data_IF_587449454407
#
_entry.id   IF_587449454407
#
_cell.length_a   1.000
_cell.length_b   1.000
_cell.length_c   1.000
_cell.angle_alpha   90.00
_cell.angle_beta   90.00
_cell.angle_gamma   90.00
#
_symmetry.space_group_name_H-M   'P 1'
#
loop_
_entity.id
_entity.type
_entity.pdbx_description
1 polymer ?
#
# COMPACT_ATOMS: atom_id res chain seq x y z
N UNK A 1 -17.64 -36.28 1.02
CA UNK A 1 -17.58 -36.10 -0.22
C UNK A 1 -17.51 -34.74 -0.77
N UNK A 2 -16.33 -33.66 -1.01
CA UNK A 2 -16.40 -32.76 -0.92
C UNK A 2 -15.86 -32.59 -2.59
N UNK A 3 -16.35 -31.76 -3.36
CA UNK A 3 -16.28 -31.58 -4.73
C UNK A 3 -14.96 -30.91 -4.99
N UNK A 4 -14.16 -31.73 -5.56
CA UNK A 4 -13.05 -30.84 -5.90
C UNK A 4 -13.04 -29.89 -7.19
N UNK A 5 -13.19 -28.72 -7.00
CA UNK A 5 -13.64 -27.39 -7.70
C UNK A 5 -13.30 -27.76 -9.18
N UNK A 6 -14.21 -28.28 -9.74
CA UNK A 6 -15.15 -28.40 -10.59
C UNK A 6 -15.21 -26.79 -11.64
N UNK A 7 -14.14 -26.35 -12.22
CA UNK A 7 -14.73 -24.66 -12.54
C UNK A 7 -15.32 -25.21 -14.08
N UNK A 8 -16.63 -24.77 -13.81
CA UNK A 8 -17.65 -25.10 -14.76
C UNK A 8 -16.92 -23.86 -16.22
N UNK A 9 -16.61 -24.20 -17.57
CA UNK A 9 -16.09 -23.41 -18.50
C UNK A 9 -17.44 -21.83 -19.00
N UNK A 10 -17.04 -21.15 -18.38
CA UNK A 10 -17.91 -19.99 -18.45
C UNK A 10 -17.91 -19.94 -20.46
N UNK A 11 -18.89 -19.48 -21.20
CA UNK A 11 -19.18 -19.33 -22.47
C UNK A 11 -18.37 -17.85 -22.83
N UNK A 12 -18.51 -16.81 -21.78
CA UNK A 12 -17.76 -15.44 -21.83
C UNK A 12 -16.27 -15.59 -21.52
N UNK A 13 -16.20 -16.32 -21.16
CA UNK A 13 -14.11 -17.03 -20.43
C UNK A 13 -13.40 -16.66 -22.22
N UNK A 14 -12.86 -15.78 -22.25
CA UNK A 14 -12.31 -15.11 -23.51
C UNK A 14 -10.87 -15.59 -22.76
N UNK A 15 -9.74 -16.44 -23.90
CA UNK A 15 -8.17 -16.36 -23.45
C UNK A 15 -7.65 -15.91 -23.92
N UNK A 16 -6.61 -15.48 -23.68
CA UNK A 16 -5.30 -14.77 -24.22
C UNK A 16 -3.99 -15.06 -24.10
N UNK A 17 -3.15 -15.30 -25.29
CA UNK A 17 -1.78 -15.24 -25.34
C UNK A 17 -0.80 -14.27 -24.64
N UNK A 18 -0.50 -13.47 -23.17
CA UNK A 18 0.62 -12.82 -23.46
C UNK A 18 2.07 -13.21 -23.07
N UNK A 19 3.52 -12.23 -23.73
CA UNK A 19 4.42 -12.34 -23.43
C UNK A 19 5.13 -10.65 -21.67
N UNK A 20 5.49 -11.43 -21.03
CA UNK A 20 5.95 -10.72 -20.35
C UNK A 20 7.10 -11.14 -20.02
N UNK A 21 8.55 -10.61 -20.06
CA UNK A 21 10.07 -11.18 -19.42
C UNK A 21 10.21 -12.22 -20.52
N UNK A 22 10.50 -11.74 -21.65
CA UNK A 22 10.09 -13.42 -22.44
C UNK A 22 9.68 -14.75 -22.19
N UNK A 23 8.42 -14.89 -21.37
CA UNK A 23 7.72 -15.84 -20.65
C UNK A 23 6.45 -15.70 -21.50
N UNK A 24 5.82 -16.13 -22.12
CA UNK A 24 4.49 -16.64 -21.93
C UNK A 24 3.45 -17.00 -21.43
N UNK A 25 2.30 -16.64 -21.40
CA UNK A 25 1.24 -17.08 -20.51
C UNK A 25 -0.09 -16.84 -21.13
N UNK A 26 -0.90 -17.78 -20.74
CA UNK A 26 -2.22 -17.83 -21.09
C UNK A 26 -3.41 -17.38 -19.82
N UNK A 27 -3.82 -16.62 -20.12
CA UNK A 27 -4.68 -15.77 -19.40
C UNK A 27 -6.26 -15.83 -19.74
N UNK A 28 -6.93 -15.78 -19.09
CA UNK A 28 -8.39 -15.87 -19.05
C UNK A 28 -8.93 -14.63 -18.54
N UNK A 29 -9.86 -14.00 -18.90
CA UNK A 29 -10.73 -12.62 -18.76
C UNK A 29 -11.59 -13.01 -17.49
N UNK A 30 -10.92 -14.01 -16.81
CA UNK A 30 -11.88 -14.49 -15.23
C UNK A 30 -11.20 -14.39 -13.82
N UNK A 31 -9.54 -14.08 -14.74
CA UNK A 31 -8.61 -13.99 -13.60
C UNK A 31 -8.07 -15.58 -13.17
N UNK A 32 -8.07 -16.11 -14.36
CA UNK A 32 -7.05 -17.60 -14.74
C UNK A 32 -6.43 -17.72 -15.49
N UNK A 33 -5.22 -18.59 -15.19
CA UNK A 33 -3.95 -18.75 -15.52
C UNK A 33 -3.91 -20.49 -16.14
N UNK A 34 -3.38 -20.44 -17.04
CA UNK A 34 -2.93 -21.69 -17.52
C UNK A 34 -1.50 -21.56 -17.90
N UNK A 35 -1.11 -23.41 -17.27
CA UNK A 35 0.26 -23.33 -16.91
C UNK A 35 0.73 -24.24 -17.77
N UNK A 36 2.15 -24.23 -17.85
CA UNK A 36 2.44 -25.08 -19.08
C UNK A 36 2.16 -26.77 -19.15
N UNK A 37 2.07 -27.10 -17.91
CA UNK A 37 1.24 -28.54 -17.97
C UNK A 37 -0.11 -28.65 -18.36
N UNK A 38 -0.81 -27.50 -18.45
CA UNK A 38 -1.80 -27.50 -18.98
C UNK A 38 -2.78 -27.23 -17.98
N UNK A 39 -2.74 -26.98 -16.46
CA UNK A 39 -3.64 -26.93 -15.42
C UNK A 39 -3.78 -25.44 -15.48
N UNK A 40 -5.33 -25.59 -14.89
CA UNK A 40 -5.92 -24.09 -14.60
C UNK A 40 -5.76 -23.32 -13.14
N UNK A 41 -4.94 -22.35 -13.31
CA UNK A 41 -4.86 -22.24 -11.38
C UNK A 41 -5.59 -19.96 -11.70
N UNK A 42 -6.32 -20.09 -10.11
CA UNK A 42 -6.19 -18.59 -10.04
C UNK A 42 -4.96 -17.95 -9.39
N UNK A 43 -3.92 -19.11 -9.23
CA UNK A 43 -2.99 -18.83 -8.23
C UNK A 43 -2.95 -18.58 -6.76
N UNK A 44 -1.48 -18.38 -5.99
CA UNK A 44 -2.01 -18.87 -4.35
C UNK A 44 -2.10 -17.13 -4.16
N UNK A 45 -2.73 -16.82 -2.82
CA UNK A 45 -2.49 -15.50 -1.84
C UNK A 45 -1.36 -15.41 -1.46
N UNK A 46 -1.23 -14.33 -1.53
CA UNK A 46 0.28 -13.82 -1.02
C UNK A 46 0.10 -12.21 -0.64
N UNK A 47 -0.14 -11.88 0.73
CA UNK A 47 -0.07 -10.45 1.06
C UNK A 47 -1.31 -9.81 0.50
N UNK A 48 -2.37 -10.41 0.15
CA UNK A 48 -3.58 -9.99 -0.46
C UNK A 48 -3.86 -10.26 -2.08
N UNK A 49 -2.64 -10.39 -2.92
CA UNK A 49 -3.17 -10.72 -4.04
C UNK A 49 -2.24 -12.05 -4.52
N UNK A 50 -3.60 -12.70 -5.41
CA UNK A 50 -3.09 -13.45 -6.44
C UNK A 50 -2.30 -13.91 -7.01
N UNK A 51 -1.14 -14.63 -6.96
CA UNK A 51 0.58 -14.58 -7.81
C UNK A 51 0.14 -15.98 -8.47
N UNK A 52 1.06 -15.77 -9.23
CA UNK A 52 1.57 -17.22 -9.69
C UNK A 52 2.86 -17.88 -9.15
N UNK A 53 2.65 -18.90 -8.04
CA UNK A 53 3.73 -18.95 -6.67
C UNK A 53 5.00 -19.14 -7.47
N UNK A 54 5.65 -19.70 -8.35
CA UNK A 54 7.13 -20.13 -8.85
C UNK A 54 7.45 -18.94 -9.28
N UNK A 55 7.08 -17.83 -10.03
CA UNK A 55 7.66 -16.86 -10.61
C UNK A 55 7.29 -15.30 -10.02
N UNK A 56 6.33 -15.59 -9.04
CA UNK A 56 5.83 -14.17 -8.44
C UNK A 56 5.34 -13.19 -8.76
N UNK A 57 4.34 -13.26 -10.59
CA UNK A 57 3.98 -12.49 -10.99
C UNK A 57 2.71 -12.43 -10.56
N UNK A 58 1.77 -11.02 -10.74
CA UNK A 58 0.89 -10.65 -10.54
C UNK A 58 -0.32 -11.33 -10.82
N UNK A 59 -1.12 -12.22 -10.66
CA UNK A 59 -2.82 -12.30 -11.50
C UNK A 59 -3.38 -11.15 -12.46
N UNK A 60 -3.69 -10.21 -11.52
CA UNK A 60 -4.51 -9.22 -11.43
C UNK A 60 -3.55 -8.40 -12.75
N UNK A 61 -2.06 -8.09 -12.80
CA UNK A 61 -1.23 -7.88 -13.92
C UNK A 61 -1.15 -8.42 -14.91
N UNK A 62 -1.46 -9.44 -15.03
CA UNK A 62 -1.56 -10.21 -16.39
C UNK A 62 -2.54 -10.22 -17.15
N UNK A 63 -3.48 -10.34 -16.09
CA UNK A 63 -5.53 -10.30 -16.74
C UNK A 63 -5.45 -8.34 -17.53
N UNK A 64 -4.65 -7.67 -16.90
CA UNK A 64 -4.90 -6.47 -17.28
C UNK A 64 -4.23 -6.13 -18.87
N UNK A 65 -2.75 -6.72 -18.72
CA UNK A 65 -2.23 -6.40 -19.81
C UNK A 65 -2.70 -7.22 -21.20
N UNK A 66 -3.47 -8.66 -20.74
CA UNK A 66 -4.24 -9.62 -21.75
C UNK A 66 -5.91 -8.30 -22.00
N UNK A 67 -6.37 -8.01 -21.07
CA UNK A 67 -7.71 -7.67 -21.46
C UNK A 67 -8.01 -6.07 -21.41
N UNK A 68 -7.11 -5.08 -20.33
CA UNK A 68 -7.60 -4.08 -20.35
C UNK A 68 -6.56 -2.98 -21.46
N UNK A 69 -7.25 -1.73 -21.75
CA UNK A 69 -6.59 -1.25 -23.06
C UNK A 69 -5.93 -0.05 -22.08
N UNK A 70 -4.19 -0.47 -22.60
CA UNK A 70 -3.29 0.58 -21.69
C UNK A 70 -3.16 1.73 -22.36
N UNK A 71 -3.75 2.72 -21.20
CA UNK A 71 -3.28 4.25 -21.83
C UNK A 71 -1.95 4.78 -21.36
N UNK A 72 -1.55 5.86 -22.24
CA UNK A 72 0.10 6.10 -21.62
C UNK A 72 -0.04 6.87 -20.51
N UNK A 73 0.86 6.44 -19.78
CA UNK A 73 1.35 7.10 -18.67
C UNK A 73 0.77 6.18 -17.76
N UNK A 74 0.07 5.49 -18.02
CA UNK A 74 -0.94 4.27 -16.71
C UNK A 74 -0.07 3.33 -16.48
N UNK A 75 0.94 3.00 -15.56
CA UNK A 75 1.42 2.16 -14.91
C UNK A 75 1.39 1.69 -13.86
N UNK A 76 -0.09 1.59 -13.28
CA UNK A 76 -0.24 0.80 -12.44
C UNK A 76 -1.83 0.60 -12.50
N UNK A 77 -2.34 -1.14 -12.13
CA UNK A 77 -3.54 -1.68 -12.08
C UNK A 77 -3.81 -1.51 -10.66
N UNK A 78 -5.44 -0.84 -11.15
CA UNK A 78 -6.35 -0.70 -10.02
C UNK A 78 -7.65 -1.93 -10.23
N UNK A 79 -8.06 -2.45 -8.97
CA UNK A 79 -9.21 -3.32 -8.35
C UNK A 79 -10.49 -2.42 -8.22
N UNK A 80 -11.25 -2.09 -9.57
CA UNK A 80 -12.20 -1.04 -9.40
C UNK A 80 -13.13 -1.48 -7.91
N UNK A 81 -13.62 -2.29 -7.76
CA UNK A 81 -13.86 -2.84 -6.52
C UNK A 81 -13.23 -3.14 -5.23
N UNK A 82 -11.97 -2.63 -5.30
CA UNK A 82 -11.14 -2.32 -4.28
C UNK A 82 -10.75 -3.95 -3.74
N UNK A 83 -11.43 -4.83 -4.37
CA UNK A 83 -11.15 -6.19 -3.68
C UNK A 83 -9.71 -6.86 -4.34
N UNK A 84 -8.69 -7.16 -4.27
CA UNK A 84 -7.10 -7.34 -4.72
C UNK A 84 -7.55 -8.97 -5.19
N UNK A 85 -8.42 -9.49 -4.64
CA UNK A 85 -8.57 -11.35 -5.12
C UNK A 85 -9.50 -11.54 -6.12
N UNK A 86 -10.30 -10.23 -6.37
CA UNK A 86 -11.78 -10.20 -7.80
C UNK A 86 -10.54 -10.00 -8.65
N UNK A 87 -10.33 -10.58 -9.73
CA UNK A 87 -9.44 -10.32 -10.81
C UNK A 87 -10.05 -10.30 -12.51
N UNK A 88 -11.16 -10.86 -12.09
CA UNK A 88 -12.12 -10.14 -13.34
C UNK A 88 -11.44 -8.95 -13.96
N UNK A 89 -11.62 -9.32 -15.58
CA UNK A 89 -10.93 -8.17 -16.16
C UNK A 89 -11.88 -6.68 -16.35
N UNK A 90 -13.24 -6.97 -16.17
CA UNK A 90 -14.32 -6.12 -16.16
C UNK A 90 -13.94 -5.39 -14.86
N UNK A 91 -13.66 -5.95 -14.17
CA UNK A 91 -13.04 -5.29 -12.46
C UNK A 91 -11.48 -4.75 -12.59
N UNK A 92 -11.27 -4.65 -13.78
CA UNK A 92 -9.32 -4.07 -13.50
C UNK A 92 -9.53 -2.89 -14.26
N UNK A 93 -8.58 -1.87 -14.14
CA UNK A 93 -8.52 -0.63 -15.30
C UNK A 93 -7.03 -0.20 -15.00
N UNK A 94 -6.17 0.35 -15.72
CA UNK A 94 -5.02 0.86 -15.67
C UNK A 94 -5.41 2.11 -15.32
N UNK A 95 -4.23 2.89 -14.76
CA UNK A 95 -4.14 3.97 -13.48
C UNK A 95 -2.71 4.62 -13.31
N UNK A 96 -2.73 5.54 -13.16
CA UNK A 96 -1.56 6.30 -12.54
C UNK A 96 -1.62 5.94 -10.71
N UNK A 97 -0.51 6.29 -9.67
CA UNK A 97 -0.21 5.96 -8.70
C UNK A 97 -0.99 6.78 -7.87
N UNK A 98 -1.63 8.18 -8.25
CA UNK A 98 -2.37 9.00 -7.99
C UNK A 98 -3.77 8.64 -7.69
N UNK A 99 -4.17 8.37 -9.28
CA UNK A 99 -5.69 7.87 -9.07
C UNK A 99 -5.77 6.59 -7.58
N UNK A 100 -4.92 5.51 -8.17
CA UNK A 100 -5.35 4.46 -7.69
C UNK A 100 -5.33 4.53 -5.72
N UNK A 101 -4.29 5.44 -5.54
CA UNK A 101 -4.13 6.31 -4.28
C UNK A 101 -5.45 6.91 -3.79
N UNK A 102 -6.12 7.83 -4.42
CA UNK A 102 -7.04 8.78 -4.33
C UNK A 102 -8.47 7.87 -4.70
N UNK A 103 -8.29 6.59 -5.17
CA UNK A 103 -9.52 5.47 -5.35
C UNK A 103 -9.97 4.73 -3.88
N UNK A 104 -8.59 4.06 -3.39
CA UNK A 104 -8.18 3.52 -2.46
C UNK A 104 -8.85 4.23 -1.07
N UNK A 105 -8.45 5.98 -0.92
CA UNK A 105 -9.26 6.71 0.25
C UNK A 105 -10.60 6.86 -0.13
N UNK A 106 -11.14 6.82 -1.54
CA UNK A 106 -13.03 7.48 -1.79
C UNK A 106 -13.08 5.65 -1.27
N UNK A 107 -13.11 4.94 -1.64
CA UNK A 107 -12.88 3.14 -0.80
C UNK A 107 -12.85 3.10 0.51
N UNK A 108 -12.45 4.27 1.38
CA UNK A 108 -12.36 4.18 2.95
C UNK A 108 -11.38 2.54 3.00
N UNK A 109 -10.15 2.79 2.34
CA UNK A 109 -9.08 1.45 2.26
C UNK A 109 -7.93 1.83 3.00
N UNK A 110 -7.80 3.14 3.11
CA UNK A 110 -6.81 3.96 3.90
C UNK A 110 -6.96 4.15 5.35
N UNK A 111 -6.52 3.19 6.23
CA UNK A 111 -6.69 3.15 8.09
C UNK A 111 -5.98 4.38 8.49
N UNK A 112 -6.30 5.70 8.45
CA UNK A 112 -5.75 7.33 8.95
C UNK A 112 -5.84 6.94 10.33
N UNK A 113 -6.52 5.94 11.19
CA UNK A 113 -7.11 6.21 12.36
C UNK A 113 -5.73 5.95 12.89
N UNK A 114 -4.39 5.08 12.30
CA UNK A 114 -3.70 5.02 13.02
C UNK A 114 -2.22 5.69 12.96
N UNK A 115 -2.28 6.78 12.36
CA UNK A 115 -1.16 7.80 11.68
C UNK A 115 -1.41 8.59 13.41
N UNK A 116 -2.68 8.66 14.31
CA UNK A 116 -2.38 9.38 15.47
C UNK A 116 -1.40 8.70 16.50
N UNK A 117 -1.34 6.89 16.06
CA UNK A 117 -0.47 5.94 17.12
C UNK A 117 0.94 6.94 17.31
N UNK A 118 1.41 7.34 16.25
CA UNK A 118 2.26 8.02 16.26
C UNK A 118 3.09 9.62 16.54
N UNK A 119 1.72 10.13 16.89
CA UNK A 119 2.25 11.58 17.90
C UNK A 119 2.69 10.85 18.90
N UNK A 120 3.65 11.86 19.09
CA UNK A 120 4.73 11.68 19.96
C UNK A 120 5.07 12.71 21.02
N UNK A 121 4.68 12.62 21.85
CA UNK A 121 4.14 14.26 22.86
C UNK A 121 5.35 14.87 23.07
N UNK A 122 5.75 15.77 22.94
CA UNK A 122 7.33 16.20 23.39
C UNK A 122 7.02 17.58 23.91
N UNK A 123 8.07 18.21 24.92
CA UNK A 123 8.41 18.50 25.79
C UNK A 123 9.51 19.85 25.21
N UNK A 124 9.01 21.30 25.36
CA UNK A 124 10.01 22.11 25.26
C UNK A 124 10.42 22.78 26.90
N UNK A 125 11.84 22.86 26.64
CA UNK A 125 12.13 22.99 28.20
C UNK A 125 13.01 24.40 27.78
N UNK A 126 12.86 25.25 28.87
CA UNK A 126 13.56 26.81 29.06
C UNK A 126 14.72 27.38 29.64
N UNK A 127 15.53 27.98 29.64
CA UNK A 127 16.71 28.40 30.11
C UNK A 127 16.73 28.56 31.78
N UNK A 128 15.53 28.96 31.93
CA UNK A 128 14.88 28.91 33.57
C UNK A 128 14.64 27.40 34.20
N UNK A 129 14.15 26.23 33.10
CA UNK A 129 14.19 24.97 33.67
C UNK A 129 13.13 24.76 33.48
N UNK A 130 12.39 25.47 33.52
CA UNK A 130 10.69 25.42 33.00
C UNK A 130 9.85 24.52 31.92
N UNK A 131 9.02 24.49 31.99
CA UNK A 131 8.31 23.24 30.68
C UNK A 131 7.37 23.79 30.31
N UNK A 132 6.95 23.33 28.92
CA UNK A 132 5.96 23.51 28.33
C UNK A 132 5.82 21.85 27.43
N UNK A 133 4.76 21.25 27.67
CA UNK A 133 4.47 20.09 26.78
C UNK A 133 3.16 20.42 25.95
N UNK A 134 3.86 19.86 24.31
CA UNK A 134 2.93 19.91 23.15
C UNK A 134 2.38 18.00 23.39
N UNK A 135 1.25 18.19 22.38
CA UNK A 135 0.90 16.61 22.24
C UNK A 135 1.51 16.22 20.80
N UNK A 136 2.23 16.86 19.74
CA UNK A 136 2.96 16.72 18.74
C UNK A 136 4.03 17.31 18.29
N UNK A 137 4.83 17.63 17.75
CA UNK A 137 6.09 18.24 17.67
C UNK A 137 5.30 19.04 16.28
N UNK A 138 4.01 18.63 15.57
CA UNK A 138 3.34 19.30 14.81
C UNK A 138 2.44 20.57 15.72
N UNK A 139 2.00 20.38 16.65
CA UNK A 139 1.23 21.00 17.15
C UNK A 139 2.23 22.63 18.31
N UNK A 140 3.41 21.87 18.32
CA UNK A 140 4.47 22.93 18.94
C UNK A 140 4.94 23.79 17.70
N UNK A 141 5.15 23.24 16.30
CA UNK A 141 5.34 24.27 15.42
C UNK A 141 4.19 25.02 15.00
N UNK A 142 2.75 24.69 15.08
CA UNK A 142 2.07 25.83 15.19
C UNK A 142 1.99 26.95 16.09
N UNK A 143 2.62 26.35 17.40
CA UNK A 143 2.16 27.11 18.66
C UNK A 143 3.68 28.44 18.51
N UNK A 144 4.82 27.69 18.04
CA UNK A 144 5.78 28.71 18.15
C UNK A 144 6.17 28.79 17.08
N UNK A 145 6.10 28.55 15.91
CA UNK A 145 6.51 28.77 14.85
C UNK A 145 7.84 27.94 14.12
N UNK A 146 8.56 27.54 15.14
CA UNK A 146 9.26 26.93 15.04
C UNK A 146 9.28 25.45 13.97
N UNK A 147 10.52 25.50 13.30
CA UNK A 147 10.24 24.31 12.18
C UNK A 147 10.38 22.50 12.65
N UNK A 148 8.96 22.08 12.45
CA UNK A 148 9.41 20.66 13.20
C UNK A 148 10.24 19.74 12.59
N UNK A 149 11.05 19.76 11.64
CA UNK A 149 12.64 19.23 10.95
C UNK A 149 13.32 19.24 12.29
N UNK A 150 13.66 20.67 12.71
CA UNK A 150 14.58 21.04 13.51
C UNK A 150 14.32 20.60 14.85
N UNK A 151 13.18 20.57 15.56
CA UNK A 151 12.44 20.57 16.70
C UNK A 151 12.79 18.99 16.95
N UNK A 152 12.20 18.03 15.58
CA UNK A 152 12.91 16.80 15.96
C UNK A 152 14.01 16.16 15.92
N UNK A 153 14.73 16.89 15.25
CA UNK A 153 16.56 16.87 15.66
C UNK A 153 16.78 16.64 16.22
N UNK A 154 16.10 17.57 17.52
CA UNK A 154 16.77 18.06 19.26
C UNK A 154 16.16 16.68 19.73
N UNK A 155 15.04 16.28 19.60
CA UNK A 155 14.13 15.50 20.17
C UNK A 155 15.15 14.02 20.37
N UNK A 156 15.97 14.02 19.38
CA UNK A 156 16.70 12.67 18.80
C UNK A 156 18.64 12.88 19.15
N UNK A 157 18.45 13.95 19.65
CA UNK A 157 20.08 14.20 20.19
C UNK A 157 20.94 14.62 18.79
N UNK A 158 20.38 14.87 17.59
CA UNK A 158 20.91 15.22 16.23
C UNK A 158 21.26 16.61 16.45
N UNK A 159 20.56 17.66 17.32
CA UNK A 159 20.61 18.77 17.51
C UNK A 159 20.92 19.32 18.34
N UNK A 160 21.36 20.58 19.10
CA UNK A 160 21.42 21.28 20.58
C UNK A 160 20.28 21.71 20.98
N UNK A 161 19.50 22.78 19.83
CA UNK A 161 18.93 23.47 20.07
C UNK A 161 17.86 23.87 18.82
N UNK A 162 16.54 24.11 18.80
CA UNK A 162 15.34 24.86 18.07
C UNK A 162 15.07 25.82 18.65
N UNK A 163 15.11 27.02 17.81
CA UNK A 163 14.34 28.25 18.51
C UNK A 163 14.54 28.70 19.60
N UNK A 164 16.38 28.29 20.13
CA UNK A 164 16.98 28.57 20.87
C UNK A 164 16.49 27.75 22.58
N UNK A 165 15.80 26.43 22.16
CA UNK A 165 15.15 26.06 23.09
C UNK A 165 15.81 24.34 23.09
N UNK A 166 15.72 23.60 24.24
CA UNK A 166 15.80 22.37 24.05
C UNK A 166 14.45 21.73 24.30
N UNK A 167 14.42 20.16 23.59
CA UNK A 167 13.62 19.66 23.04
C UNK A 167 13.41 18.04 23.04
N UNK A 168 12.55 17.38 23.74
CA UNK A 168 12.59 16.05 24.54
C UNK A 168 11.28 15.50 24.05
N UNK A 169 11.18 14.02 24.38
CA UNK A 169 10.15 13.15 23.59
C UNK A 169 9.83 12.86 24.86
N UNK A 170 8.54 13.13 25.59
CA UNK A 170 7.58 13.24 26.87
C UNK A 170 7.37 11.28 26.70
N UNK A 171 8.19 11.00 27.45
CA UNK A 171 8.38 9.14 27.72
C UNK A 171 6.48 8.81 27.68
N UNK A 172 6.22 8.16 26.90
CA UNK A 172 5.15 7.26 26.74
C UNK A 172 5.18 5.44 26.56
N UNK A 173 6.09 4.98 26.86
CA UNK A 173 6.85 3.95 27.20
C UNK A 173 7.62 3.72 26.29
N UNK A 174 8.60 3.22 26.50
CA UNK A 174 10.02 2.21 26.28
C UNK A 174 9.38 1.13 24.88
N UNK A 175 9.46 1.21 23.56
CA UNK A 175 9.76 0.41 22.83
C UNK A 175 11.15 -0.03 22.91
N UNK A 176 10.88 -1.69 23.48
CA UNK A 176 11.54 -2.66 22.69
C UNK A 176 11.65 -2.44 21.54
N UNK A 177 12.65 -2.90 20.81
CA UNK A 177 12.88 -3.33 19.00
C UNK A 177 12.86 -4.60 19.24
N UNK A 178 11.53 -4.85 18.42
CA UNK A 178 11.68 -6.59 18.03
C UNK A 178 11.34 -5.95 16.32
#
# INVERSE_FOLDING_TARGET
MYYEDHIEPDPNEKWREIKLDSRKFRVSSLGRIQLTNGEITQGSLHIGYRKIAREGYLVHRLVALAFCPKEERKEYVNHIDGNPTNNNASNLEWCTQKENTQHAVRLGLRNFKDSNKYQRPIRQIFDDGSTREFPSIAEAQRTTGINRSNIGEVCRGLRAHAGRYRWEYVNAMLYDNH
#
